data_IF_148675584284
#
_entry.id   IF_148675584284
#
_cell.length_a   1.000
_cell.length_b   1.000
_cell.length_c   1.000
_cell.angle_alpha   90.00
_cell.angle_beta   90.00
_cell.angle_gamma   90.00
#
_symmetry.space_group_name_H-M   'P 1'
#
loop_
_entity.id
_entity.type
_entity.pdbx_description
1 polymer ?
#
# COMPACT_ATOMS: atom_id res chain seq x y z
N UNK A 1 12.56 30.60 12.80
CA UNK A 1 12.35 29.77 12.32
C UNK A 1 13.42 28.17 13.15
N UNK A 2 12.36 26.85 12.57
CA UNK A 2 12.99 26.07 13.48
C UNK A 2 12.72 24.71 12.78
N UNK A 3 12.89 23.63 12.58
CA UNK A 3 12.60 23.11 11.48
C UNK A 3 11.70 22.24 12.20
N UNK A 4 10.82 21.85 10.82
CA UNK A 4 9.31 20.98 11.14
C UNK A 4 9.84 19.43 10.82
N UNK A 5 9.28 18.87 12.04
CA UNK A 5 8.69 17.55 11.52
C UNK A 5 7.76 16.98 11.31
N UNK A 6 6.96 16.14 10.28
CA UNK A 6 5.78 15.38 10.22
C UNK A 6 5.88 14.20 10.31
N UNK A 7 5.62 13.53 11.57
CA UNK A 7 5.53 12.30 12.10
C UNK A 7 4.02 11.69 11.19
N UNK A 8 4.27 11.28 10.27
CA UNK A 8 3.05 11.06 9.53
C UNK A 8 2.92 8.82 9.74
N UNK A 9 1.49 8.86 10.14
CA UNK A 9 1.16 7.12 10.82
C UNK A 9 0.76 6.97 9.47
N UNK A 10 0.87 5.92 8.85
CA UNK A 10 0.63 5.28 7.59
C UNK A 10 0.52 3.66 7.63
N UNK A 11 -0.19 2.85 6.67
CA UNK A 11 0.01 1.59 6.89
C UNK A 11 0.76 1.31 5.45
N UNK A 12 1.97 0.24 5.31
CA UNK A 12 2.53 -0.78 4.43
C UNK A 12 1.42 -1.06 3.40
N UNK A 13 1.58 -0.63 2.31
CA UNK A 13 0.55 -1.68 1.52
C UNK A 13 -1.01 -0.99 1.15
N UNK A 14 -0.99 0.17 1.98
CA UNK A 14 -2.05 0.60 2.26
C UNK A 14 -3.11 0.34 0.92
N UNK A 15 -4.93 -0.01 1.03
CA UNK A 15 -5.32 -0.01 -0.29
C UNK A 15 -5.38 -1.67 -1.03
N UNK A 16 -4.19 -1.82 -0.60
CA UNK A 16 -4.24 -3.68 -1.24
C UNK A 16 -4.09 -4.50 -0.11
N UNK A 17 -5.45 -5.33 -0.05
CA UNK A 17 -6.05 -6.36 0.91
C UNK A 17 -4.53 -7.45 1.25
N UNK A 18 -4.16 -7.90 0.09
CA UNK A 18 -2.84 -8.66 0.60
C UNK A 18 -1.28 -8.25 0.91
N UNK A 19 -1.60 -6.89 0.89
CA UNK A 19 -0.27 -5.82 1.06
C UNK A 19 -0.45 -5.37 2.84
N UNK A 20 -1.24 -5.10 2.94
CA UNK A 20 -1.74 -4.23 4.34
C UNK A 20 -1.03 -4.75 5.44
N UNK A 21 0.26 -4.34 6.17
CA UNK A 21 0.69 -4.37 7.23
C UNK A 21 1.43 -5.82 7.00
N UNK A 22 2.05 -6.34 5.97
CA UNK A 22 2.56 -7.42 5.48
C UNK A 22 4.08 -7.17 5.09
N UNK A 23 5.02 -7.86 6.35
CA UNK A 23 6.58 -7.40 5.68
C UNK A 23 7.22 -8.28 4.66
N UNK A 24 6.34 -9.08 3.89
CA UNK A 24 6.70 -9.98 2.74
C UNK A 24 6.85 -8.86 1.56
N UNK A 25 5.67 -7.95 1.47
CA UNK A 25 5.57 -6.97 0.58
C UNK A 25 6.95 -6.01 0.36
N UNK A 26 7.60 -6.06 1.52
CA UNK A 26 8.38 -5.06 1.34
C UNK A 26 9.75 -5.48 -0.13
N UNK A 27 9.82 -6.41 -0.70
CA UNK A 27 10.17 -6.50 -2.25
C UNK A 27 9.55 -7.61 -2.90
N UNK A 28 8.14 -7.82 -2.67
CA UNK A 28 7.82 -8.44 -2.75
C UNK A 28 7.01 -8.47 -4.47
N UNK A 29 6.97 -9.20 -5.55
CA UNK A 29 6.98 -8.83 -7.01
C UNK A 29 5.48 -9.49 -6.84
N UNK A 30 4.56 -9.26 -7.72
CA UNK A 30 2.88 -9.85 -8.15
C UNK A 30 3.50 -10.77 -9.39
N UNK A 31 2.30 -11.72 -8.80
CA UNK A 31 1.87 -12.09 -10.59
C UNK A 31 0.65 -11.58 -11.21
N UNK A 32 1.00 -11.86 -12.23
CA UNK A 32 -0.45 -11.01 -13.28
C UNK A 32 -1.55 -10.86 -12.11
N UNK A 33 -2.20 -11.91 -11.77
CA UNK A 33 -3.41 -12.22 -10.80
C UNK A 33 -3.46 -11.36 -10.02
N UNK A 34 -2.25 -10.83 -9.03
CA UNK A 34 -2.13 -10.18 -8.05
C UNK A 34 -1.88 -8.89 -8.59
N UNK A 35 -1.50 -8.36 -9.54
CA UNK A 35 -1.80 -6.88 -10.10
C UNK A 35 -3.06 -6.68 -10.75
N UNK A 36 -3.70 -7.12 -11.20
CA UNK A 36 -4.78 -7.10 -11.25
C UNK A 36 -5.64 -6.77 -10.13
N UNK A 37 -5.79 -8.03 -9.29
CA UNK A 37 -6.45 -7.60 -8.08
C UNK A 37 -6.11 -6.03 -7.22
N UNK A 38 -4.79 -6.06 -7.39
CA UNK A 38 -4.42 -4.44 -6.84
C UNK A 38 -5.31 -3.72 -7.46
N UNK A 39 -4.90 -3.24 -8.43
CA UNK A 39 -6.05 -2.32 -9.41
C UNK A 39 -7.00 -2.09 -9.09
N UNK A 40 -7.98 -3.29 -9.09
CA UNK A 40 -9.53 -3.30 -8.76
C UNK A 40 -9.75 -2.85 -7.52
N UNK A 41 -8.83 -3.00 -6.36
CA UNK A 41 -8.99 -3.11 -4.69
C UNK A 41 -8.67 -1.84 -4.54
N UNK A 42 -7.42 -0.92 -5.45
CA UNK A 42 -7.71 0.31 -5.35
C UNK A 42 -8.59 1.63 -5.93
N UNK A 43 -9.16 1.47 -7.39
CA UNK A 43 -9.98 1.74 -7.34
C UNK A 43 -11.22 1.68 -7.01
N UNK A 44 -11.84 0.41 -6.59
CA UNK A 44 -13.02 0.91 -5.41
C UNK A 44 -12.59 1.39 -4.12
N UNK A 45 -11.37 2.10 -3.60
CA UNK A 45 -10.98 2.74 -2.29
C UNK A 45 -10.88 3.98 -2.90
N UNK A 46 -10.79 4.33 -4.18
CA UNK A 46 -10.99 5.92 -4.65
C UNK A 46 -12.09 6.11 -5.31
N UNK A 47 -13.28 5.78 -5.78
CA UNK A 47 -14.25 5.50 -6.17
C UNK A 47 -15.23 6.18 -4.78
#
# INVERSE_FOLDING_TARGET
DKPTLVLAHTTKGKGVSYMENAASWHHGVMTEEQYKQAVEEIEKVLA
#
